data_IF_499446156555
#
_entry.id   IF_499446156555
#
_cell.length_a   1.000
_cell.length_b   1.000
_cell.length_c   1.000
_cell.angle_alpha   90.00
_cell.angle_beta   90.00
_cell.angle_gamma   90.00
#
_symmetry.space_group_name_H-M   'P 1'
#
loop_
_entity.id
_entity.type
_entity.pdbx_description
1 polymer ?
#
# COMPACT_ATOMS: atom_id res chain seq x y z
N UNK A 1 -10.77 1.91 23.37
CA UNK A 1 -9.09 2.61 22.58
C UNK A 1 -7.71 2.01 23.13
N UNK A 2 -7.12 1.85 22.14
CA UNK A 2 -5.71 1.73 22.82
C UNK A 2 -4.86 3.29 22.56
N UNK A 3 -4.01 3.47 24.03
CA UNK A 3 -2.80 4.30 24.09
C UNK A 3 -2.05 4.30 23.27
N UNK A 4 -2.03 4.38 21.90
CA UNK A 4 -1.26 4.41 21.42
C UNK A 4 -0.04 5.61 21.40
N UNK A 5 1.74 5.97 21.35
CA UNK A 5 2.10 7.09 21.51
C UNK A 5 2.52 7.13 20.21
N UNK A 6 3.66 7.90 20.33
CA UNK A 6 4.54 8.49 18.89
C UNK A 6 5.55 9.58 19.37
N UNK A 7 6.54 8.82 18.87
CA UNK A 7 7.78 9.47 19.59
C UNK A 7 8.24 10.24 18.53
N UNK A 8 8.54 11.56 18.54
CA UNK A 8 8.94 12.41 17.86
C UNK A 8 10.23 13.40 18.11
N UNK A 9 11.01 13.29 17.30
CA UNK A 9 12.14 14.11 17.19
C UNK A 9 12.09 15.50 17.38
N UNK A 10 12.55 16.62 17.87
CA UNK A 10 12.12 17.83 18.08
C UNK A 10 13.15 18.69 16.71
N UNK A 11 14.12 17.55 16.63
CA UNK A 11 14.92 18.02 15.63
C UNK A 11 16.30 19.23 16.48
N UNK A 12 16.21 19.14 17.77
CA UNK A 12 17.20 19.55 18.44
C UNK A 12 18.01 18.56 19.31
N UNK A 13 19.03 18.83 19.57
CA UNK A 13 20.40 17.70 20.06
C UNK A 13 20.84 18.77 21.59
N UNK A 14 20.82 17.85 22.35
CA UNK A 14 21.45 18.56 23.92
C UNK A 14 22.46 19.02 23.77
N UNK A 15 22.75 20.50 24.62
CA UNK A 15 24.07 21.13 24.48
C UNK A 15 25.47 20.76 25.14
N UNK A 16 25.09 19.28 25.54
CA UNK A 16 26.37 18.83 26.10
C UNK A 16 27.20 17.61 25.40
N UNK A 17 26.56 17.51 23.91
CA UNK A 17 27.48 16.23 22.69
C UNK A 17 27.79 16.76 21.69
N UNK A 18 28.37 16.66 21.51
CA UNK A 18 29.17 16.40 20.06
C UNK A 18 28.02 15.89 19.19
N UNK A 19 27.68 16.24 17.94
CA UNK A 19 26.54 15.82 16.28
C UNK A 19 27.01 14.37 16.20
N UNK A 20 28.38 14.67 16.13
CA UNK A 20 28.82 12.95 15.34
C UNK A 20 28.99 12.14 16.63
N UNK A 21 29.20 12.03 17.59
CA UNK A 21 29.43 10.93 18.91
C UNK A 21 27.72 10.96 18.81
N UNK A 22 26.46 11.79 18.83
CA UNK A 22 25.42 11.22 18.57
C UNK A 22 24.85 9.98 17.37
N UNK A 23 25.31 10.49 16.36
CA UNK A 23 25.28 10.06 15.09
C UNK A 23 25.77 8.26 15.27
N UNK A 24 27.18 8.09 15.78
CA UNK A 24 27.51 6.96 15.62
C UNK A 24 26.92 5.80 16.91
N UNK A 25 26.25 6.47 18.39
CA UNK A 25 25.52 6.25 19.19
C UNK A 25 23.73 6.22 18.44
N UNK A 26 23.93 6.52 18.04
CA UNK A 26 22.31 6.05 16.80
C UNK A 26 22.59 5.20 16.19
N UNK A 27 23.29 5.54 15.25
CA UNK A 27 23.76 4.10 14.34
C UNK A 27 23.86 2.96 14.93
N UNK A 28 24.44 2.88 15.90
CA UNK A 28 24.98 1.22 16.65
C UNK A 28 23.82 0.53 17.28
N UNK A 29 22.79 1.57 18.04
CA UNK A 29 22.20 1.18 18.91
C UNK A 29 20.46 0.83 18.15
N UNK A 30 20.58 1.46 16.86
CA UNK A 30 19.37 1.16 15.99
C UNK A 30 19.45 0.20 14.87
N UNK A 31 20.36 0.18 14.48
CA UNK A 31 21.21 -1.11 13.17
C UNK A 31 20.71 -0.21 12.04
N UNK A 32 20.98 1.09 12.20
CA UNK A 32 20.74 1.45 10.84
C UNK A 32 22.20 2.42 10.20
N UNK A 33 22.31 2.45 8.68
CA UNK A 33 23.28 3.30 8.45
C UNK A 33 23.95 4.84 8.73
N UNK A 34 25.15 4.78 9.42
CA UNK A 34 25.37 6.00 9.66
C UNK A 34 24.95 7.51 8.84
N UNK A 35 24.87 7.68 7.88
CA UNK A 35 24.39 8.69 7.10
C UNK A 35 22.67 8.79 6.93
N UNK A 36 21.91 7.53 6.91
CA UNK A 36 20.79 7.87 7.56
C UNK A 36 20.37 8.46 8.80
N UNK A 37 21.71 8.01 10.05
CA UNK A 37 21.51 8.78 11.33
C UNK A 37 22.23 10.52 11.32
N UNK A 38 23.14 10.94 10.34
CA UNK A 38 23.14 11.96 10.21
C UNK A 38 22.25 12.89 8.91
N UNK A 39 21.55 12.20 8.75
CA UNK A 39 20.26 12.94 8.11
C UNK A 39 19.27 13.36 9.16
N UNK A 40 19.31 12.37 9.84
CA UNK A 40 18.28 12.45 10.75
C UNK A 40 18.35 13.71 11.54
N UNK A 41 20.37 13.58 12.37
CA UNK A 41 20.35 14.51 13.11
C UNK A 41 20.92 15.94 12.58
N UNK A 42 20.98 16.10 11.50
CA UNK A 42 21.98 16.87 11.12
C UNK A 42 20.49 18.06 9.99
N UNK A 43 19.48 17.30 10.05
CA UNK A 43 17.99 18.13 9.52
C UNK A 43 17.38 19.23 9.98
N UNK A 44 18.00 18.83 11.44
CA UNK A 44 17.21 20.14 12.10
C UNK A 44 15.23 20.06 12.19
N UNK A 45 14.90 18.92 11.90
CA UNK A 45 13.58 19.16 11.80
C UNK A 45 12.93 17.82 12.38
N UNK A 46 11.72 18.23 12.57
CA UNK A 46 10.85 17.65 13.66
C UNK A 46 10.14 16.24 13.47
N UNK A 47 10.92 14.94 13.52
CA UNK A 47 10.76 13.75 12.48
C UNK A 47 10.15 13.00 13.30
N UNK A 48 9.16 11.67 12.97
CA UNK A 48 8.60 10.41 13.95
C UNK A 48 9.49 9.64 14.02
N UNK A 49 10.45 9.26 14.79
CA UNK A 49 11.09 8.43 15.13
C UNK A 49 10.18 6.82 14.86
N UNK A 50 9.18 6.73 15.95
CA UNK A 50 8.63 5.36 16.14
C UNK A 50 7.12 5.84 16.85
N UNK A 51 6.14 4.91 15.78
CA UNK A 51 4.70 5.46 16.22
C UNK A 51 4.25 4.10 16.52
N UNK A 52 2.95 4.06 16.96
CA UNK A 52 2.32 3.19 17.70
C UNK A 52 2.64 2.07 19.02
N UNK A 53 3.35 3.29 20.04
CA UNK A 53 3.89 2.47 21.13
C UNK A 53 2.51 2.63 22.16
N UNK A 54 2.72 1.83 23.14
CA UNK A 54 2.25 1.94 24.17
C UNK A 54 2.55 2.86 25.10
N UNK A 55 1.90 3.43 26.38
CA UNK A 55 2.47 4.08 27.03
C UNK A 55 3.87 4.18 28.06
N UNK A 56 3.93 2.85 28.54
CA UNK A 56 5.59 1.93 29.09
C UNK A 56 6.56 1.92 28.24
N UNK A 57 6.21 1.50 27.05
CA UNK A 57 7.57 1.02 25.70
C UNK A 57 7.86 2.61 25.18
N UNK A 58 7.12 3.69 25.25
CA UNK A 58 7.41 4.95 24.34
C UNK A 58 8.19 5.52 25.35
N UNK A 59 7.95 5.75 26.44
CA UNK A 59 8.55 6.59 27.66
C UNK A 59 10.41 5.43 27.64
N UNK A 60 10.08 4.18 27.23
CA UNK A 60 11.18 3.55 27.38
C UNK A 60 12.27 3.77 25.97
N UNK A 61 11.05 3.81 25.20
CA UNK A 61 11.89 4.56 23.89
C UNK A 61 12.54 6.26 23.82
N UNK A 62 11.90 6.42 24.60
CA UNK A 62 12.17 8.31 25.15
C UNK A 62 13.74 8.63 26.11
N UNK A 63 13.74 7.54 26.71
CA UNK A 63 14.74 7.65 28.02
C UNK A 63 15.65 6.88 26.98
N UNK A 64 15.79 6.32 25.85
CA UNK A 64 16.96 5.62 25.30
C UNK A 64 17.22 7.15 24.40
N UNK A 65 16.62 7.80 23.56
CA UNK A 65 16.73 8.55 22.38
C UNK A 65 17.36 9.54 23.53
N UNK A 66 17.17 10.38 25.04
CA UNK A 66 17.59 11.50 25.60
C UNK A 66 18.70 10.80 26.04
N UNK A 67 19.07 9.88 26.07
CA UNK A 67 20.29 9.51 26.78
C UNK A 67 21.47 9.36 26.11
N UNK A 68 21.26 9.11 24.51
CA UNK A 68 21.99 9.41 23.25
C UNK A 68 21.93 11.19 22.92
N UNK A 69 21.11 11.80 23.80
CA UNK A 69 21.25 13.31 23.27
C UNK A 69 20.39 13.99 22.05
N UNK A 70 19.00 13.20 21.87
CA UNK A 70 18.12 13.74 21.01
C UNK A 70 17.32 15.11 21.66
N UNK A 71 16.83 15.60 21.41
CA UNK A 71 15.39 16.63 22.50
C UNK A 71 13.93 15.67 21.28
N UNK A 72 13.49 15.19 22.34
CA UNK A 72 12.13 14.01 21.76
C UNK A 72 10.86 14.19 22.77
N UNK A 73 10.22 14.69 21.99
CA UNK A 73 8.31 14.80 22.48
C UNK A 73 7.86 12.89 22.30
N UNK A 74 6.87 13.03 23.72
CA UNK A 74 5.93 12.12 23.27
C UNK A 74 4.78 13.09 22.49
N UNK A 75 4.05 12.46 22.11
CA UNK A 75 2.82 13.13 21.14
C UNK A 75 1.41 11.61 21.42
N UNK A 76 0.78 12.00 22.33
CA UNK A 76 -0.55 11.31 22.16
C UNK A 76 -1.14 11.33 20.81
N UNK A 77 -2.25 10.48 20.24
CA UNK A 77 -2.80 10.73 19.02
C UNK A 77 -3.91 11.61 20.15
N UNK A 78 -3.94 12.71 19.53
CA UNK A 78 -5.18 13.70 19.47
C UNK A 78 -6.38 13.35 18.82
N UNK A 79 -7.57 13.12 19.22
CA UNK A 79 -9.16 13.41 18.63
C UNK A 79 -8.60 14.77 18.01
N UNK A 80 -8.82 14.61 16.75
CA UNK A 80 -8.94 15.96 15.61
C UNK A 80 -9.94 16.82 16.74
N UNK A 81 -9.74 18.14 16.79
CA UNK A 81 -10.25 19.52 17.54
C UNK A 81 -11.04 19.61 16.32
N UNK A 82 -12.33 19.21 16.63
CA UNK A 82 -13.23 20.33 15.55
C UNK A 82 -13.21 21.87 16.12
N UNK A 83 -12.86 22.60 15.02
CA UNK A 83 -13.27 24.03 14.97
C UNK A 83 -13.79 24.66 16.11
N UNK A 84 -13.59 25.19 16.87
CA UNK A 84 -14.76 25.99 18.27
C UNK A 84 -16.16 26.86 17.61
N UNK A 85 -17.29 26.05 17.37
CA UNK A 85 -18.66 27.11 18.10
C UNK A 85 -19.42 26.27 18.87
N UNK A 86 -20.10 27.13 20.02
CA UNK A 86 -20.99 26.90 20.67
C UNK A 86 -20.48 26.44 22.27
N UNK A 87 -20.68 26.93 23.10
CA UNK A 87 -21.73 27.52 24.12
C UNK A 87 -21.39 26.42 25.51
N UNK A 88 -20.72 26.66 26.46
CA UNK A 88 -20.67 25.61 27.92
C UNK A 88 -22.45 26.21 28.59
N UNK A 89 -22.46 24.55 29.06
CA UNK A 89 -23.17 24.35 30.46
C UNK A 89 -23.38 23.11 31.07
N UNK A 90 -22.76 23.56 32.43
CA UNK A 90 -22.74 22.24 33.37
C UNK A 90 -23.91 21.00 33.17
N UNK A 91 -23.34 19.55 34.19
CA UNK A 91 -24.33 18.72 34.42
C UNK A 91 -23.58 17.83 34.53
N UNK A 92 -23.17 17.91 36.13
CA UNK A 92 -23.46 16.05 37.12
C UNK A 92 -22.11 14.93 36.67
N UNK A 93 -21.54 14.97 37.16
CA UNK A 93 -21.34 13.45 38.20
C UNK A 93 -22.83 12.78 38.85
N UNK A 94 -23.04 11.24 39.19
CA UNK A 94 -22.35 10.48 39.92
C UNK A 94 -21.50 9.39 39.37
N UNK A 95 -20.95 8.72 40.04
CA UNK A 95 -19.92 7.12 40.39
C UNK A 95 -21.36 5.69 39.96
N UNK A 96 -20.50 4.76 40.06
CA UNK A 96 -20.74 3.06 39.82
C UNK A 96 -19.69 2.37 39.95
N UNK A 97 -18.82 2.22 40.65
CA UNK A 97 -17.93 0.93 41.07
C UNK A 97 -18.54 -0.61 40.06
N UNK A 98 -17.54 -1.28 40.05
CA UNK A 98 -17.40 -2.48 39.60
C UNK A 98 -15.99 -3.01 39.69
N UNK A 99 -15.22 -3.35 41.19
CA UNK A 99 -14.42 -4.23 41.22
C UNK A 99 -13.61 -5.39 40.55
N UNK A 100 -12.54 -5.90 40.95
CA UNK A 100 -11.75 -6.87 40.59
C UNK A 100 -12.11 -8.20 40.44
N UNK A 101 -11.68 -8.71 39.63
CA UNK A 101 -10.98 -9.67 40.00
C UNK A 101 -9.91 -10.79 38.73
N UNK A 102 -8.85 -10.90 39.19
CA UNK A 102 -7.83 -11.69 38.51
C UNK A 102 -8.17 -13.25 38.87
N UNK A 103 -8.27 -13.97 38.05
CA UNK A 103 -8.56 -15.40 37.68
C UNK A 103 -6.74 -16.09 37.31
N UNK A 104 -6.07 -16.41 38.10
CA UNK A 104 -5.47 -17.81 38.11
C UNK A 104 -5.61 -18.56 37.29
N UNK A 105 -5.33 -18.88 36.19
CA UNK A 105 -5.58 -20.35 35.84
C UNK A 105 -4.16 -21.00 35.26
N UNK A 106 -3.98 -22.02 36.37
CA UNK A 106 -2.31 -22.64 36.32
C UNK A 106 -3.15 -23.71 35.74
N UNK A 107 -2.80 -23.51 34.10
CA UNK A 107 -2.75 -24.48 33.61
C UNK A 107 -1.45 -25.80 33.49
N UNK A 108 -2.20 -27.32 34.28
CA UNK A 108 -0.88 -28.13 34.81
C UNK A 108 -0.23 -28.85 33.41
N UNK A 109 -0.56 -28.76 31.98
CA UNK A 109 0.12 -29.28 31.03
C UNK A 109 0.18 -28.35 29.73
N UNK A 110 1.20 -28.26 28.55
CA UNK A 110 1.05 -27.18 27.99
C UNK A 110 0.19 -27.91 26.58
N UNK A 111 -0.66 -27.00 26.23
CA UNK A 111 -1.86 -27.73 25.24
C UNK A 111 -1.64 -28.18 23.94
N UNK A 112 -0.26 -27.61 23.34
CA UNK A 112 0.44 -27.78 22.08
C UNK A 112 0.96 -29.24 22.18
N UNK A 113 1.83 -29.29 22.93
CA UNK A 113 3.11 -30.62 23.23
C UNK A 113 2.94 -31.94 24.46
N UNK A 114 1.84 -31.18 24.97
CA UNK A 114 1.52 -31.82 26.76
C UNK A 114 2.64 -32.06 28.08
N UNK A 115 3.67 -31.43 27.36
CA UNK A 115 4.56 -31.44 28.39
C UNK A 115 4.15 -30.72 29.78
N UNK A 116 4.25 -31.29 31.15
CA UNK A 116 4.36 -30.59 32.53
C UNK A 116 5.21 -29.38 33.05
N UNK A 117 5.96 -29.07 32.33
CA UNK A 117 7.13 -28.55 32.47
C UNK A 117 7.02 -27.03 31.66
N UNK A 118 6.16 -25.81 32.76
CA UNK A 118 5.38 -24.96 32.36
C UNK A 118 6.16 -23.84 33.98
N UNK A 119 6.74 -22.97 33.62
CA UNK A 119 6.94 -21.65 33.74
C UNK A 119 6.64 -20.03 33.32
N UNK A 120 6.11 -19.65 34.27
CA UNK A 120 5.87 -18.06 33.74
C UNK A 120 4.96 -18.05 32.20
N UNK A 121 3.95 -18.69 32.30
CA UNK A 121 3.54 -18.79 30.86
C UNK A 121 3.80 -19.34 29.90
N UNK A 122 4.86 -19.86 29.78
CA UNK A 122 5.69 -20.39 29.07
C UNK A 122 6.20 -21.86 29.07
N UNK A 123 5.89 -22.43 28.12
CA UNK A 123 6.15 -24.74 27.96
C UNK A 123 7.76 -24.14 27.53
N UNK A 124 8.56 -24.97 28.54
CA UNK A 124 10.15 -25.08 28.35
C UNK A 124 10.79 -25.92 27.20
N UNK A 125 9.44 -27.09 26.82
CA UNK A 125 10.04 -27.72 26.07
C UNK A 125 9.55 -27.18 24.35
N UNK A 126 8.42 -26.88 24.33
CA UNK A 126 7.85 -26.21 22.69
C UNK A 126 8.05 -24.70 22.45
N UNK A 127 8.59 -24.22 23.72
CA UNK A 127 8.84 -22.96 23.36
C UNK A 127 7.74 -21.93 23.30
N UNK A 128 6.12 -22.28 23.35
CA UNK A 128 5.39 -21.38 23.22
C UNK A 128 5.04 -20.62 24.55
N UNK A 129 3.92 -19.60 24.29
CA UNK A 129 3.59 -18.77 24.68
C UNK A 129 2.14 -19.50 25.08
N UNK A 130 1.75 -19.82 26.42
CA UNK A 130 0.45 -20.68 26.68
C UNK A 130 -0.65 -19.98 26.26
N UNK A 131 -0.89 -18.84 26.83
CA UNK A 131 -1.66 -17.46 26.81
C UNK A 131 -2.14 -17.44 25.08
N UNK A 132 -0.91 -17.05 24.59
CA UNK A 132 -0.53 -16.81 23.52
C UNK A 132 -1.46 -17.77 22.21
N UNK A 133 -1.14 -19.16 22.74
CA UNK A 133 -1.71 -20.13 21.91
C UNK A 133 -2.77 -20.58 21.70
N UNK A 134 -3.56 -20.58 22.86
CA UNK A 134 -4.78 -20.45 23.42
C UNK A 134 -5.86 -19.57 22.70
N UNK A 135 -5.45 -18.44 22.92
CA UNK A 135 -6.08 -17.62 22.02
C UNK A 135 -6.14 -17.24 20.19
N UNK A 136 -5.08 -17.78 20.42
CA UNK A 136 -5.41 -18.46 18.64
C UNK A 136 -6.27 -19.19 18.15
N UNK A 137 -6.41 -20.35 19.14
CA UNK A 137 -7.35 -21.35 19.12
C UNK A 137 -8.67 -20.83 19.06
N UNK A 138 -9.01 -20.08 19.98
CA UNK A 138 -10.49 -19.21 20.27
C UNK A 138 -10.39 -18.46 18.59
N UNK A 139 -9.49 -17.68 18.25
CA UNK A 139 -9.42 -17.21 17.13
C UNK A 139 -9.66 -18.44 15.88
N UNK A 140 -10.14 -19.38 15.97
CA UNK A 140 -10.69 -20.27 14.56
C UNK A 140 -9.07 -20.44 13.84
N UNK A 141 -8.01 -20.05 14.14
CA UNK A 141 -7.35 -20.44 12.76
C UNK A 141 -6.23 -21.18 13.44
N UNK A 142 -7.07 -22.43 13.06
CA UNK A 142 -6.13 -24.39 13.59
C UNK A 142 -4.79 -24.49 12.18
N UNK A 143 -3.90 -24.26 12.15
CA UNK A 143 -2.86 -24.59 11.27
C UNK A 143 -2.68 -26.43 12.30
N UNK A 144 -2.70 -26.80 11.55
CA UNK A 144 -2.48 -28.36 11.60
C UNK A 144 -1.36 -28.52 11.01
N UNK A 145 0.07 -28.65 11.95
CA UNK A 145 1.11 -29.46 11.35
C UNK A 145 1.20 -31.28 11.42
N UNK A 146 1.80 -31.76 10.39
CA UNK A 146 1.96 -32.84 10.28
C UNK A 146 3.20 -33.04 11.02
N UNK A 147 3.47 -34.51 11.65
CA UNK A 147 4.00 -35.24 12.32
C UNK A 147 5.47 -35.68 12.05
N UNK A 148 6.74 -34.62 12.69
CA UNK A 148 7.97 -35.18 12.60
C UNK A 148 8.11 -36.95 12.85
N UNK A 149 8.73 -37.51 11.95
CA UNK A 149 9.32 -38.97 12.03
C UNK A 149 10.92 -38.18 11.88
N UNK A 150 12.17 -39.21 12.54
CA UNK A 150 13.17 -38.30 12.96
C UNK A 150 13.86 -39.86 11.76
N UNK A 151 14.34 -39.20 10.88
CA UNK A 151 15.79 -40.30 10.34
C UNK A 151 16.72 -39.35 9.97
N UNK A 152 18.04 -40.51 9.69
CA UNK A 152 19.21 -40.57 10.26
C UNK A 152 19.68 -40.68 9.18
N UNK A 153 20.93 -39.91 8.78
CA UNK A 153 21.48 -40.41 7.79
C UNK A 153 23.04 -39.32 8.41
N UNK A 154 24.00 -40.16 9.16
CA UNK A 154 25.02 -41.07 9.01
C UNK A 154 26.07 -40.57 7.83
N UNK A 155 27.57 -39.98 8.51
CA UNK A 155 28.51 -39.94 7.69
C UNK A 155 29.20 -40.64 6.96
N UNK A 156 29.30 -41.05 5.91
CA UNK A 156 30.28 -41.89 5.43
C UNK A 156 31.87 -40.86 4.68
N UNK A 157 33.10 -40.97 5.55
CA UNK A 157 34.36 -41.34 4.95
C UNK A 157 34.35 -42.11 3.67
N UNK A 158 34.61 -41.49 2.93
CA UNK A 158 35.74 -42.20 1.67
C UNK A 158 36.53 -41.81 1.00
N UNK A 159 38.03 -42.40 1.36
CA UNK A 159 39.51 -42.59 1.09
C UNK A 159 39.64 -42.21 -0.62
N UNK A 160 40.48 -41.43 -0.68
CA UNK A 160 41.31 -41.26 -2.10
C UNK A 160 41.68 -42.77 -2.59
N UNK A 161 42.12 -42.82 -3.76
CA UNK A 161 43.84 -43.41 -3.90
C UNK A 161 44.56 -42.78 -4.92
N UNK A 162 45.76 -42.45 -4.51
CA UNK A 162 46.86 -41.54 -5.47
C UNK A 162 47.10 -42.13 -6.88
N UNK A 163 46.98 -41.15 -7.79
CA UNK A 163 48.34 -41.26 -8.86
C UNK A 163 49.00 -40.34 -9.19
N UNK A 164 50.23 -40.08 -8.98
CA UNK A 164 51.69 -39.45 -9.64
C UNK A 164 51.46 -38.35 -10.73
N UNK A 165 52.47 -37.58 -10.23
CA UNK A 165 53.52 -36.63 -11.00
C UNK A 165 53.19 -35.25 -11.41
N UNK A 166 53.78 -34.21 -11.20
CA UNK A 166 54.91 -33.42 -10.86
C UNK A 166 54.93 -32.21 -11.00
N UNK A 167 54.62 -31.47 -10.02
CA UNK A 167 56.30 -30.12 -9.90
C UNK A 167 55.82 -29.22 -8.61
N UNK A 168 56.43 -29.08 -8.29
CA UNK A 168 55.84 -28.07 -6.78
C UNK A 168 56.92 -26.66 -7.68
N UNK A 169 56.03 -25.72 -7.43
CA UNK A 169 56.45 -24.64 -7.50
C UNK A 169 55.92 -23.54 -6.15
N UNK A 170 57.32 -23.47 -5.11
CA UNK A 170 56.68 -22.72 -4.08
C UNK A 170 56.85 -21.21 -4.43
N UNK A 171 55.46 -20.93 -3.79
CA UNK A 171 55.38 -19.18 -3.34
C UNK A 171 54.52 -19.14 -2.07
N UNK A 172 55.95 -19.33 -1.22
CA UNK A 172 55.93 -18.39 0.14
C UNK A 172 55.91 -16.83 0.06
N UNK A 173 55.30 -16.09 -0.40
CA UNK A 173 55.19 -14.93 0.07
C UNK A 173 53.93 -14.48 0.26
N UNK A 174 53.58 -12.95 1.27
CA UNK A 174 52.47 -12.56 1.48
C UNK A 174 51.94 -11.40 0.70
N UNK A 175 51.16 -11.75 -0.64
CA UNK A 175 50.59 -10.90 -1.25
C UNK A 175 49.90 -10.08 -0.66
N UNK A 176 50.10 -9.06 -0.23
CA UNK A 176 48.86 -7.61 0.03
C UNK A 176 48.18 -7.60 -0.92
N UNK A 177 46.48 -7.85 -0.39
CA UNK A 177 45.52 -7.58 -1.35
C UNK A 177 45.39 -6.41 -1.88
N UNK A 178 46.35 -6.26 -3.17
CA UNK A 178 45.86 -5.39 -4.23
C UNK A 178 45.00 -5.30 -5.28
N UNK A 179 44.11 -4.83 -5.32
CA UNK A 179 42.78 -4.63 -6.03
C UNK A 179 42.81 -4.91 -7.19
N UNK A 180 42.53 -5.97 -7.80
CA UNK A 180 42.64 -6.30 -9.35
C UNK A 180 41.73 -5.51 -10.00
N UNK A 181 43.02 -4.76 -11.41
CA UNK A 181 42.17 -4.10 -12.11
C UNK A 181 41.37 -4.68 -13.15
N UNK A 182 41.00 -5.78 -13.29
CA UNK A 182 40.39 -6.80 -14.50
C UNK A 182 39.16 -7.26 -13.39
N UNK A 183 38.98 -6.91 -12.30
CA UNK A 183 37.87 -7.38 -11.94
C UNK A 183 36.89 -6.87 -12.71
N UNK A 184 35.86 -7.96 -12.85
CA UNK A 184 34.51 -7.49 -13.42
C UNK A 184 33.73 -6.66 -12.55
N UNK A 185 32.97 -5.56 -12.99
CA UNK A 185 32.32 -4.97 -11.55
C UNK A 185 30.83 -5.85 -11.78
N UNK A 186 31.16 -6.37 -10.39
CA UNK A 186 29.95 -7.06 -9.85
C UNK A 186 28.80 -6.52 -10.02
N UNK A 187 27.75 -7.07 -10.94
CA UNK A 187 26.35 -6.18 -11.07
C UNK A 187 25.68 -6.45 -9.95
N UNK A 188 25.10 -5.36 -9.10
CA UNK A 188 24.61 -5.19 -8.30
C UNK A 188 22.84 -5.96 -8.53
N UNK A 189 22.64 -7.41 -8.04
CA UNK A 189 21.50 -8.25 -8.93
C UNK A 189 20.24 -7.83 -7.84
N UNK A 190 20.57 -7.30 -6.81
CA UNK A 190 19.48 -7.10 -5.83
C UNK A 190 19.63 -5.40 -5.88
N UNK A 191 19.28 -4.56 -7.13
CA UNK A 191 19.11 -3.16 -6.51
C UNK A 191 18.36 -2.65 -5.35
N UNK A 192 18.65 -2.29 -4.29
CA UNK A 192 17.67 -1.87 -3.25
C UNK A 192 16.91 -1.50 -3.72
N UNK A 193 15.45 -1.39 -3.36
CA UNK A 193 14.27 -0.49 -3.73
C UNK A 193 14.34 1.07 -2.58
N UNK A 194 14.97 2.04 -3.43
CA UNK A 194 14.61 3.37 -3.02
C UNK A 194 13.06 3.75 -3.13
N UNK A 195 12.73 3.88 -1.84
CA UNK A 195 11.58 4.40 -2.46
C UNK A 195 12.09 5.87 -2.05
N UNK A 196 11.85 6.62 -3.07
CA UNK A 196 11.93 8.16 -3.15
C UNK A 196 10.89 8.52 -2.44
N UNK A 197 10.49 9.82 -1.93
CA UNK A 197 10.13 10.95 -1.32
C UNK A 197 9.33 11.29 -1.77
N UNK A 198 7.45 10.98 -1.28
CA UNK A 198 6.62 12.04 -2.15
C UNK A 198 6.56 13.20 -1.86
N UNK A 199 7.05 14.32 -3.26
CA UNK A 199 7.12 15.64 -3.28
C UNK A 199 5.69 16.08 -3.55
N UNK A 200 5.01 15.32 -4.24
CA UNK A 200 3.31 16.02 -4.39
C UNK A 200 3.62 15.72 -6.22
N UNK A 201 2.33 16.27 -6.89
CA UNK A 201 2.41 15.89 -8.03
C UNK A 201 2.92 17.33 -9.22
N UNK A 202 4.05 16.55 -9.71
CA UNK A 202 5.28 17.37 -10.69
C UNK A 202 4.59 17.34 -12.11
N UNK A 203 4.66 17.77 -12.89
CA UNK A 203 4.68 17.99 -14.50
C UNK A 203 5.43 16.92 -15.07
N UNK A 204 5.26 15.89 -16.10
CA UNK A 204 6.08 15.54 -17.01
C UNK A 204 6.20 15.56 -17.82
N UNK A 205 6.92 15.27 -19.10
CA UNK A 205 6.81 15.46 -20.62
C UNK A 205 5.87 14.62 -21.18
N UNK A 206 5.46 15.16 -21.99
CA UNK A 206 3.73 14.74 -23.52
C UNK A 206 4.25 13.40 -23.26
N UNK A 207 5.14 13.04 -24.02
CA UNK A 207 5.28 11.61 -24.53
C UNK A 207 5.46 10.56 -23.48
N UNK A 208 5.51 10.90 -21.99
CA UNK A 208 5.79 10.06 -20.94
C UNK A 208 4.74 8.94 -21.12
N UNK A 209 3.10 9.29 -21.55
CA UNK A 209 1.85 8.75 -21.28
C UNK A 209 1.92 7.49 -22.07
N UNK A 210 3.16 7.28 -23.25
CA UNK A 210 3.45 5.84 -23.86
C UNK A 210 4.34 5.27 -22.89
N UNK A 211 5.57 5.53 -21.97
CA UNK A 211 5.91 4.96 -20.99
C UNK A 211 5.33 4.38 -19.97
N UNK A 212 4.17 5.05 -19.61
CA UNK A 212 3.59 4.40 -18.61
C UNK A 212 2.53 3.34 -18.64
N UNK A 213 2.57 3.42 -20.07
CA UNK A 213 1.79 1.75 -20.49
C UNK A 213 2.84 0.85 -21.24
N UNK A 214 4.10 1.33 -21.38
CA UNK A 214 5.27 0.18 -21.94
C UNK A 214 5.46 -0.44 -20.47
N UNK A 215 5.69 0.22 -19.40
CA UNK A 215 6.21 0.10 -17.87
C UNK A 215 4.88 -0.95 -17.17
N UNK A 216 3.40 -0.53 -17.48
CA UNK A 216 2.34 -1.41 -17.15
C UNK A 216 2.27 -2.63 -17.99
N UNK A 217 2.84 -2.62 -18.98
CA UNK A 217 3.36 -3.77 -19.55
C UNK A 217 3.84 -4.80 -19.01
N UNK A 218 5.57 -4.03 -18.26
CA UNK A 218 6.13 -4.25 -17.61
C UNK A 218 5.73 -5.40 -16.77
N UNK A 219 5.14 -4.89 -15.49
CA UNK A 219 4.61 -5.74 -14.17
C UNK A 219 3.40 -6.71 -14.78
N UNK A 220 2.63 -6.35 -16.05
CA UNK A 220 1.87 -7.82 -16.30
C UNK A 220 2.82 -9.15 -16.93
N UNK A 221 3.76 -8.58 -17.34
CA UNK A 221 4.68 -10.05 -17.81
C UNK A 221 5.81 -10.74 -16.69
N UNK A 222 5.54 -9.76 -15.71
CA UNK A 222 6.21 -10.76 -14.41
C UNK A 222 5.47 -11.54 -14.30
N UNK A 223 4.20 -11.80 -14.04
CA UNK A 223 3.48 -13.05 -13.34
C UNK A 223 1.95 -12.47 -14.61
N UNK A 224 1.94 -12.95 -15.61
CA UNK A 224 0.30 -13.19 -16.65
C UNK A 224 -0.56 -13.58 -16.29
N UNK A 225 -0.23 -15.43 -15.93
CA UNK A 225 -1.31 -15.50 -14.80
C UNK A 225 -1.91 -15.34 -14.09
N UNK A 226 -1.26 -14.76 -12.66
CA UNK A 226 -2.02 -14.12 -11.68
C UNK A 226 -2.78 -12.73 -12.02
N UNK A 227 -2.15 -11.84 -12.79
CA UNK A 227 -2.96 -10.83 -13.31
C UNK A 227 -4.17 -11.23 -13.80
N UNK A 228 -4.16 -12.49 -15.02
CA UNK A 228 -5.45 -12.71 -15.76
C UNK A 228 -6.59 -13.15 -14.98
N UNK A 229 -5.72 -14.21 -13.71
CA UNK A 229 -6.42 -14.96 -13.17
C UNK A 229 -7.48 -13.67 -12.37
N UNK A 230 -6.68 -13.08 -11.82
CA UNK A 230 -7.28 -11.60 -10.69
C UNK A 230 -8.45 -10.90 -11.21
N UNK A 231 -8.29 -10.46 -12.75
CA UNK A 231 -9.27 -10.02 -13.68
C UNK A 231 -10.32 -10.55 -14.03
N UNK A 232 -10.25 -12.14 -14.27
CA UNK A 232 -11.49 -13.19 -14.12
C UNK A 232 -12.10 -12.88 -13.06
N UNK A 233 -11.25 -13.50 -11.74
CA UNK A 233 -11.95 -13.15 -10.23
C UNK A 233 -12.86 -11.81 -10.85
N UNK A 234 -12.50 -10.74 -10.32
CA UNK A 234 -12.72 -9.43 -10.71
C UNK A 234 -14.04 -9.38 -11.42
N UNK A 235 -14.18 -9.29 -12.37
CA UNK A 235 -14.65 -9.75 -13.39
C UNK A 235 -16.22 -10.82 -13.07
N UNK A 236 -16.09 -11.40 -12.74
CA UNK A 236 -16.75 -12.81 -12.43
C UNK A 236 -17.84 -12.28 -10.91
N UNK A 237 -17.14 -11.46 -10.37
CA UNK A 237 -17.16 -11.13 -8.69
C UNK A 237 -18.27 -10.20 -9.06
N UNK A 238 -17.73 -8.89 -10.06
CA UNK A 238 -18.80 -7.83 -10.33
C UNK A 238 -20.24 -8.37 -11.10
N UNK A 239 -20.13 -9.86 -12.05
CA UNK A 239 -20.88 -9.97 -12.62
C UNK A 239 -21.81 -10.81 -11.59
N UNK A 240 -21.47 -11.56 -10.84
CA UNK A 240 -22.30 -11.94 -9.69
C UNK A 240 -22.95 -10.75 -9.16
N UNK A 241 -22.42 -9.89 -8.51
CA UNK A 241 -23.25 -8.77 -7.76
C UNK A 241 -24.34 -7.96 -8.75
N UNK A 242 -24.17 -7.83 -10.30
CA UNK A 242 -24.83 -7.01 -10.86
C UNK A 242 -26.11 -8.24 -11.45
N UNK A 243 -26.08 -9.36 -10.62
CA UNK A 243 -27.99 -9.74 -10.22
C UNK A 243 -28.78 -8.95 -9.32
N UNK A 244 -28.33 -8.54 -8.31
CA UNK A 244 -28.84 -8.29 -7.49
C UNK A 244 -28.93 -6.67 -7.67
N UNK A 245 -30.26 -6.20 -8.25
CA UNK A 245 -30.68 -4.85 -9.18
C UNK A 245 -30.17 -3.58 -7.70
N UNK A 246 -29.62 -2.53 -8.29
CA UNK A 246 -29.34 -1.38 -7.59
C UNK A 246 -28.27 -2.01 -6.36
N UNK A 247 -28.58 -2.61 -5.50
CA UNK A 247 -27.59 -3.25 -4.53
C UNK A 247 -26.56 -3.75 -5.13
N UNK A 248 -26.30 -4.22 -5.95
CA UNK A 248 -25.24 -4.69 -6.25
C UNK A 248 -24.28 -3.80 -7.26
N UNK A 249 -25.08 -3.16 -7.93
CA UNK A 249 -24.34 -1.92 -8.39
C UNK A 249 -23.63 -0.90 -7.31
N UNK A 250 -24.26 -0.63 -6.53
CA UNK A 250 -23.92 0.44 -5.54
C UNK A 250 -22.93 -0.58 -4.66
N UNK A 251 -22.76 -1.97 -3.95
CA UNK A 251 -21.85 -2.34 -3.90
C UNK A 251 -20.68 -2.46 -5.05
N UNK A 252 -20.77 -2.71 -6.17
CA UNK A 252 -19.28 -2.60 -7.22
C UNK A 252 -19.01 -0.95 -7.31
N UNK A 253 -19.70 0.29 -7.23
CA UNK A 253 -19.12 1.34 -7.20
C UNK A 253 -19.01 1.82 -5.68
N UNK A 254 -19.06 1.67 -4.87
CA UNK A 254 -18.24 1.48 -3.09
C UNK A 254 -17.06 0.99 -2.85
N UNK A 255 -17.20 -0.07 -3.47
CA UNK A 255 -15.99 -1.01 -3.23
C UNK A 255 -14.89 -1.53 -4.83
N UNK A 256 -15.19 -0.99 -5.69
CA UNK A 256 -14.08 -0.32 -6.78
C UNK A 256 -12.93 0.21 -6.43
N UNK A 257 -12.98 1.44 -5.69
CA UNK A 257 -11.50 1.89 -4.94
C UNK A 257 -11.19 1.12 -4.04
N UNK A 258 -11.76 0.06 -3.31
CA UNK A 258 -11.09 -1.08 -2.33
C UNK A 258 -10.19 -1.87 -3.35
N UNK A 259 -10.90 -2.11 -4.60
CA UNK A 259 -10.50 -3.22 -5.05
C UNK A 259 -9.31 -2.14 -6.32
N UNK A 260 -8.99 -1.70 -6.46
CA UNK A 260 -8.03 -0.76 -7.63
C UNK A 260 -6.74 -0.64 -6.33
N UNK A 261 -7.13 -0.36 -4.82
CA UNK A 261 -5.80 0.24 -4.11
C UNK A 261 -5.53 -1.26 -4.16
N UNK A 262 -6.17 -2.29 -3.79
CA UNK A 262 -5.18 -4.07 -4.29
C UNK A 262 -4.48 -3.93 -5.60
N UNK A 263 -5.28 -3.14 -6.45
CA UNK A 263 -4.18 -3.71 -7.65
C UNK A 263 -2.67 -2.95 -7.46
N UNK A 264 -2.92 -1.85 -6.54
CA UNK A 264 -1.68 -0.88 -6.36
C UNK A 264 -0.73 -1.40 -5.85
N UNK A 265 -1.71 -2.00 -4.56
CA UNK A 265 -0.70 -2.82 -3.91
C UNK A 265 0.06 -3.81 -4.49
N UNK A 266 -0.77 -4.91 -5.09
CA UNK A 266 0.31 -5.56 -6.32
C UNK A 266 1.25 -5.45 -7.19
N UNK A 267 1.38 -3.92 -7.69
CA UNK A 267 2.40 -3.40 -8.38
C UNK A 267 3.67 -3.25 -7.27
N UNK A 268 2.76 -2.30 -6.15
CA UNK A 268 3.88 -2.08 -5.47
C UNK A 268 5.02 -3.35 -4.89
N UNK A 269 4.18 -4.59 -4.62
CA UNK A 269 5.27 -5.45 -3.80
C UNK A 269 6.21 -5.79 -4.96
N UNK A 270 5.32 -6.14 -6.25
CA UNK A 270 6.36 -6.45 -7.51
C UNK A 270 7.54 -5.21 -8.05
N UNK A 271 7.06 -3.61 -7.42
CA UNK A 271 8.60 -3.00 -7.45
C UNK A 271 9.56 -3.25 -6.63
N UNK A 272 8.81 -4.44 -5.66
CA UNK A 272 9.39 -4.43 -4.17
C UNK A 272 10.58 -5.82 -4.73
N UNK A 273 10.40 -6.29 -5.48
CA UNK A 273 10.76 -7.51 -5.85
C UNK A 273 10.09 -8.88 -5.33
N UNK A 274 8.33 -8.91 -5.00
CA UNK A 274 8.20 -10.18 -5.19
C UNK A 274 7.21 -10.46 -6.21
N UNK A 275 5.91 -10.61 -5.74
CA UNK A 275 5.00 -11.96 -6.86
C UNK A 275 3.93 -11.01 -6.82
N UNK A 276 3.08 -10.36 -7.85
CA UNK A 276 1.73 -10.04 -8.19
C UNK A 276 0.68 -11.60 -7.73
N UNK A 277 0.05 -12.08 -6.94
CA UNK A 277 -0.50 -12.87 -6.45
C UNK A 277 -2.42 -12.23 -6.45
N UNK A 278 -3.21 -13.16 -6.78
CA UNK A 278 -4.83 -13.54 -6.93
C UNK A 278 -5.09 -12.72 -5.58
N UNK A 279 -4.79 -12.79 -4.34
CA UNK A 279 -4.80 -12.40 -3.27
C UNK A 279 -4.66 -10.53 -2.86
N UNK A 280 -4.08 -9.94 -3.84
CA UNK A 280 -4.12 -8.58 -3.72
C UNK A 280 -5.48 -8.03 -4.15
N UNK A 281 -6.01 -8.70 -4.91
CA UNK A 281 -7.79 -8.30 -5.30
C UNK A 281 -8.16 -7.77 -3.76
N UNK A 282 -7.80 -8.19 -3.20
CA UNK A 282 -8.41 -8.15 -1.62
C UNK A 282 -7.60 -7.37 -0.79
N UNK A 283 -6.13 -7.15 -0.99
CA UNK A 283 -5.67 -6.30 -0.24
C UNK A 283 -5.75 -4.61 0.36
N UNK A 284 -6.58 -4.51 -0.76
CA UNK A 284 -7.04 -2.84 -0.54
C UNK A 284 -8.00 -3.56 1.23
N UNK A 285 -8.57 -4.15 1.02
CA UNK A 285 -9.53 -4.22 2.66
C UNK A 285 -8.16 -4.26 3.42
N UNK A 286 -7.63 -4.89 3.48
CA UNK A 286 -6.47 -4.13 5.16
C UNK A 286 -5.67 -2.59 5.07
N UNK A 287 -6.02 -1.86 3.75
CA UNK A 287 -5.20 -0.41 3.57
C UNK A 287 -6.53 0.85 4.02
N UNK A 288 -6.61 1.43 4.89
CA UNK A 288 -7.47 2.75 4.89
C UNK A 288 -9.12 2.24 4.58
N UNK A 289 -9.60 1.27 4.54
CA UNK A 289 -11.00 0.64 3.51
C UNK A 289 -11.65 2.12 4.09
N UNK A 290 -11.97 2.80 5.04
CA UNK A 290 -13.05 3.69 5.58
C UNK A 290 -12.82 4.85 4.59
N UNK A 291 -11.34 5.14 4.05
CA UNK A 291 -11.06 6.54 2.88
C UNK A 291 -11.45 6.10 1.88
N UNK A 292 -10.89 4.84 1.16
CA UNK A 292 -11.37 4.13 0.21
C UNK A 292 -12.44 3.94 -0.53
N UNK A 293 -13.26 3.46 0.80
CA UNK A 293 -15.01 3.58 0.48
C UNK A 293 -15.75 4.79 0.54
N UNK A 294 -15.38 5.68 1.19
CA UNK A 294 -15.52 7.39 0.96
C UNK A 294 -15.35 7.71 -0.42
N UNK A 295 -14.16 7.56 -1.02
CA UNK A 295 -13.87 7.82 -1.93
C UNK A 295 -15.07 7.35 -3.12
N UNK A 296 -15.17 6.07 -3.16
CA UNK A 296 -16.23 5.48 -4.14
C UNK A 296 -17.59 5.87 -3.44
N UNK A 297 -18.23 6.53 -2.85
CA UNK A 297 -19.13 7.91 -2.29
C UNK A 297 -19.13 8.62 -2.72
N UNK A 298 -18.20 9.44 -2.79
CA UNK A 298 -17.90 10.66 -3.24
C UNK A 298 -17.97 10.48 -4.43
N UNK A 299 -17.06 9.29 -5.83
CA UNK A 299 -17.24 9.81 -6.62
C UNK A 299 -18.55 9.01 -7.24
N UNK A 300 -19.84 8.30 -6.23
CA UNK A 300 -21.47 7.65 -7.11
C UNK A 300 -21.84 8.88 -6.68
N UNK A 301 -21.65 9.83 -5.35
CA UNK A 301 -22.88 11.39 -5.74
C UNK A 301 -22.12 12.41 -6.49
N UNK A 302 -20.92 12.57 -7.07
CA UNK A 302 -20.88 12.83 -8.30
C UNK A 302 -21.05 12.46 -9.35
N UNK A 303 -21.21 11.38 -9.44
CA UNK A 303 -22.04 10.66 -10.77
C UNK A 303 -23.32 11.20 -10.84
N UNK A 304 -23.79 10.74 -9.61
CA UNK A 304 -25.43 11.23 -9.45
C UNK A 304 -25.85 12.76 -9.74
N UNK A 305 -24.65 13.63 -9.32
CA UNK A 305 -25.16 14.74 -9.30
C UNK A 305 -25.11 14.95 -11.29
N UNK A 306 -24.28 14.55 -11.72
CA UNK A 306 -23.85 14.63 -13.11
C UNK A 306 -24.87 13.94 -13.95
N UNK A 307 -25.81 12.63 -13.52
CA UNK A 307 -26.21 12.39 -14.59
C UNK A 307 -27.82 13.31 -13.99
N UNK A 308 -28.46 14.20 -12.98
CA UNK A 308 -29.26 14.55 -12.61
C UNK A 308 -29.09 16.06 -13.56
N UNK A 309 -27.81 16.72 -13.64
CA UNK A 309 -27.65 17.42 -14.79
C UNK A 309 -27.85 17.12 -16.04
N UNK A 310 -27.48 16.09 -16.41
CA UNK A 310 -27.80 15.47 -17.89
C UNK A 310 -28.57 15.44 -18.36
N UNK A 311 -29.74 14.76 -16.99
CA UNK A 311 -31.51 14.21 -17.04
C UNK A 311 -32.43 15.81 -17.30
N UNK A 312 -32.16 16.74 -16.78
CA UNK A 312 -32.48 18.23 -16.71
C UNK A 312 -32.47 18.41 -18.14
N UNK A 313 -30.82 18.81 -18.76
CA UNK A 313 -30.95 19.23 -20.35
C UNK A 313 -31.79 18.14 -21.07
N UNK A 314 -31.46 16.85 -20.77
CA UNK A 314 -32.21 16.38 -21.81
C UNK A 314 -33.87 15.91 -22.01
N UNK A 315 -34.18 16.31 -20.39
CA UNK A 315 -35.68 16.42 -20.51
C UNK A 315 -35.96 18.02 -20.63
N UNK A 316 -35.06 19.07 -20.49
CA UNK A 316 -35.52 20.38 -21.17
C UNK A 316 -35.24 20.03 -22.74
N UNK A 317 -34.48 19.70 -23.42
CA UNK A 317 -34.73 19.25 -24.67
C UNK A 317 -35.34 18.53 -25.61
N UNK A 318 -35.78 17.12 -24.49
CA UNK A 318 -37.09 16.84 -25.23
C UNK A 318 -38.59 17.44 -25.06
N UNK A 319 -38.66 18.33 -24.22
CA UNK A 319 -40.01 19.15 -24.12
C UNK A 319 -40.18 20.15 -25.00
N UNK A 320 -38.60 20.42 -25.76
CA UNK A 320 -38.63 21.52 -26.55
C UNK A 320 -39.30 21.23 -28.01
N UNK A 321 -39.19 19.89 -27.82
CA UNK A 321 -39.12 19.05 -29.17
C UNK A 321 -40.22 18.67 -29.30
N UNK A 322 -41.33 18.46 -28.22
CA UNK A 322 -42.83 18.24 -27.62
C UNK A 322 -42.58 16.52 -27.69
N UNK A 323 -43.63 15.64 -28.74
CA UNK A 323 -42.78 13.78 -28.68
C UNK A 323 -41.78 13.24 -28.85
N UNK A 324 -40.82 14.00 -28.40
CA UNK A 324 -39.46 14.10 -28.73
C UNK A 324 -38.37 12.82 -28.11
N UNK A 325 -38.98 11.71 -27.46
CA UNK A 325 -38.91 10.66 -27.05
C UNK A 325 -39.50 9.29 -28.19
N UNK A 326 -40.46 9.71 -28.53
CA UNK A 326 -40.84 8.63 -29.59
C UNK A 326 -40.76 9.17 -31.05
N UNK A 327 -39.88 10.15 -31.09
CA UNK A 327 -38.88 10.85 -32.64
C UNK A 327 -37.57 10.31 -32.51
N UNK A 328 -37.51 8.44 -33.21
CA UNK A 328 -36.32 7.97 -33.20
C UNK A 328 -36.38 8.89 -35.16
N UNK A 329 -35.23 10.28 -35.05
CA UNK A 329 -35.09 10.58 -36.14
C UNK A 329 -33.82 11.58 -35.50
N UNK A 330 -33.33 12.42 -36.71
CA UNK A 330 -32.02 13.58 -36.62
C UNK A 330 -32.09 14.73 -35.83
N UNK A 331 -33.55 14.89 -35.71
CA UNK A 331 -33.83 15.97 -34.43
C UNK A 331 -33.64 14.88 -33.24
N UNK A 332 -33.62 14.04 -32.85
CA UNK A 332 -33.67 13.45 -31.22
C UNK A 332 -32.07 13.29 -30.87
N UNK A 333 -31.22 13.16 -31.96
CA UNK A 333 -29.53 13.00 -32.14
C UNK A 333 -29.39 14.36 -32.02
N UNK A 334 -29.55 15.16 -32.87
CA UNK A 334 -29.48 17.02 -32.09
C UNK A 334 -29.48 17.36 -31.04
N UNK A 335 -30.65 17.11 -30.55
CA UNK A 335 -31.56 17.35 -28.60
C UNK A 335 -30.73 16.91 -28.21
N UNK A 336 -29.91 15.27 -28.25
CA UNK A 336 -29.21 14.49 -27.45
C UNK A 336 -27.85 15.28 -27.20
N UNK A 337 -27.14 16.38 -28.03
CA UNK A 337 -25.94 16.21 -28.40
C UNK A 337 -25.42 17.28 -27.32
N UNK A 338 -25.96 18.07 -26.71
CA UNK A 338 -26.29 19.27 -25.47
C UNK A 338 -25.74 18.87 -24.52
N UNK A 339 -26.80 18.25 -23.87
CA UNK A 339 -26.72 17.06 -22.80
C UNK A 339 -25.74 15.59 -22.52
N UNK A 340 -25.00 15.39 -23.79
CA UNK A 340 -23.82 14.68 -23.99
C UNK A 340 -23.11 15.31 -23.73
N UNK A 341 -22.39 16.59 -24.38
CA UNK A 341 -21.55 17.24 -24.10
C UNK A 341 -21.19 18.20 -22.93
N UNK A 342 -22.34 18.24 -22.40
CA UNK A 342 -22.71 19.11 -20.81
C UNK A 342 -21.88 17.39 -19.77
N UNK A 343 -22.66 16.44 -20.04
CA UNK A 343 -22.41 15.54 -19.35
C UNK A 343 -20.78 15.16 -19.29
N UNK A 344 -20.28 14.74 -20.88
CA UNK A 344 -18.78 15.31 -20.79
C UNK A 344 -17.90 15.90 -20.15
N UNK A 345 -18.44 17.09 -20.19
CA UNK A 345 -17.63 18.48 -19.11
C UNK A 345 -17.64 17.74 -18.02
N UNK A 346 -18.56 17.58 -17.33
CA UNK A 346 -18.58 17.46 -15.86
C UNK A 346 -17.93 15.81 -15.60
N UNK A 347 -18.13 14.76 -15.87
CA UNK A 347 -17.79 13.68 -15.68
C UNK A 347 -16.10 13.65 -15.68
N UNK A 348 -15.14 14.72 -16.93
CA UNK A 348 -13.85 14.73 -16.98
C UNK A 348 -13.34 14.82 -15.65
N UNK A 349 -13.90 16.13 -14.70
CA UNK A 349 -13.43 16.51 -13.18
C UNK A 349 -13.47 15.22 -12.43
N UNK A 350 -14.59 14.68 -12.53
CA UNK A 350 -15.21 13.28 -11.43
C UNK A 350 -13.71 12.08 -11.38
N UNK A 351 -13.76 12.18 -12.74
CA UNK A 351 -12.52 10.88 -13.41
C UNK A 351 -11.29 11.52 -12.99
N UNK A 352 -10.72 12.73 -13.02
CA UNK A 352 -9.62 13.11 -12.49
C UNK A 352 -9.15 13.56 -11.34
N UNK A 353 -10.43 13.33 -10.83
CA UNK A 353 -10.49 13.43 -9.09
C UNK A 353 -10.35 12.33 -8.87
N UNK A 354 -10.74 10.98 -9.61
CA UNK A 354 -10.53 9.20 -8.91
C UNK A 354 -9.52 8.97 -8.92
N UNK A 355 -8.99 9.43 -10.20
CA UNK A 355 -7.74 8.27 -11.50
C UNK A 355 -6.86 7.76 -9.88
N UNK A 356 -6.23 8.79 -9.06
CA UNK A 356 -5.31 8.37 -8.62
C UNK A 356 -5.90 8.33 -6.90
N UNK A 357 -6.75 8.63 -6.75
CA UNK A 357 -7.37 8.47 -5.16
C UNK A 357 -7.15 7.58 -4.28
N UNK A 358 -7.53 6.17 -5.37
CA UNK A 358 -7.39 4.68 -4.54
C UNK A 358 -6.05 4.20 -4.16
N UNK A 359 -4.94 5.00 -4.98
CA UNK A 359 -3.57 4.54 -4.80
C UNK A 359 -3.25 5.46 -3.64
N UNK A 360 -3.32 7.04 -3.85
CA UNK A 360 -3.21 8.17 -2.64
C UNK A 360 -3.60 7.53 -1.56
N UNK A 361 -4.88 7.03 -1.33
CA UNK A 361 -5.11 6.02 -0.08
C UNK A 361 -4.48 5.44 0.21
N UNK A 362 -4.55 4.06 -0.51
CA UNK A 362 -3.83 3.15 0.02
C UNK A 362 -1.95 2.97 0.45
N UNK A 363 -1.42 3.78 -1.12
CA UNK A 363 -0.09 3.70 -0.79
C UNK A 363 0.68 5.14 0.10
N UNK A 364 0.03 5.86 0.48
CA UNK A 364 0.15 6.85 1.17
C UNK A 364 -0.63 7.33 2.48
N UNK A 365 -1.64 6.30 3.04
CA UNK A 365 -2.19 7.31 4.16
C UNK A 365 -2.96 8.59 3.84
N UNK A 366 -3.23 8.93 2.89
CA UNK A 366 -4.06 10.46 2.53
C UNK A 366 -5.26 10.30 2.85
N UNK A 367 -5.88 11.05 3.15
CA UNK A 367 -7.72 11.08 3.42
C UNK A 367 -8.41 11.43 1.81
N UNK A 368 -9.70 10.26 2.36
CA UNK A 368 -10.11 10.79 0.25
C UNK A 368 -10.08 11.70 0.14
N UNK A 369 -10.81 12.78 0.49
CA UNK A 369 -11.04 14.22 -0.14
C UNK A 369 -9.95 14.52 -0.42
N UNK A 370 -8.41 14.61 0.25
CA UNK A 370 -6.96 15.28 -0.10
C UNK A 370 -6.57 14.49 -1.11
N UNK A 371 -6.94 13.32 -1.17
CA UNK A 371 -6.41 12.50 -2.06
C UNK A 371 -6.96 12.87 -3.90
N UNK A 372 -8.57 12.75 -3.77
CA UNK A 372 -9.26 13.21 -5.02
C UNK A 372 -8.74 14.59 -4.94
N UNK A 373 -8.54 15.99 -4.93
CA UNK A 373 -7.90 16.65 -5.09
C UNK A 373 -6.58 16.75 -5.30
N UNK A 374 -5.52 16.14 -4.67
CA UNK A 374 -4.39 15.79 -5.13
C UNK A 374 -4.45 15.20 -7.01
N UNK A 375 -5.21 14.02 -6.87
CA UNK A 375 -5.37 13.48 -8.13
C UNK A 375 -5.94 14.53 -9.31
N UNK A 376 -6.98 15.01 -8.83
CA UNK A 376 -7.30 16.30 -10.00
C UNK A 376 -6.51 17.29 -10.25
N UNK A 377 -5.44 17.71 -8.94
CA UNK A 377 -4.46 18.51 -9.14
C UNK A 377 -3.21 17.90 -10.48
N UNK A 378 -3.29 16.68 -10.24
CA UNK A 378 -1.84 15.76 -10.56
C UNK A 378 -2.72 15.77 -12.38
N UNK A 379 -3.66 15.31 -12.55
CA UNK A 379 -4.41 15.08 -14.24
C UNK A 379 -4.06 17.19 -14.83
N UNK A 380 -5.18 17.68 -13.93
CA UNK A 380 -5.04 19.24 -14.67
C UNK A 380 -3.57 19.61 -15.37
N UNK A 381 -2.59 19.17 -13.91
CA UNK A 381 -1.04 19.58 -14.44
C UNK A 381 -0.15 18.74 -15.36
N UNK A 382 -1.15 17.80 -16.16
CA UNK A 382 -0.42 16.72 -16.74
C UNK A 382 -1.40 16.58 -17.68
N UNK A 383 -2.19 16.85 -18.12
CA UNK A 383 -3.39 17.03 -18.80
C UNK A 383 -3.04 16.48 -20.98
N UNK A 384 -1.95 17.06 -20.78
CA UNK A 384 -1.08 17.11 -22.65
C UNK A 384 -0.74 15.47 -22.42
N UNK A 385 0.20 14.66 -21.69
CA UNK A 385 0.67 13.46 -21.20
C UNK A 385 -0.93 12.40 -21.25
N UNK A 386 -1.72 13.07 -20.36
CA UNK A 386 -3.05 12.43 -19.99
C UNK A 386 -3.84 12.03 -21.73
N UNK A 387 -3.79 12.90 -22.05
CA UNK A 387 -4.26 13.05 -23.29
C UNK A 387 -3.95 11.62 -24.63
N UNK A 388 -2.46 12.15 -24.31
CA UNK A 388 -1.76 11.17 -25.35
C UNK A 388 -2.12 9.68 -25.18
N UNK A 389 -1.48 9.40 -23.42
CA UNK A 389 -2.08 8.25 -22.87
C UNK A 389 -3.17 7.56 -23.72
N UNK A 390 -4.39 8.53 -23.47
CA UNK A 390 -5.64 8.21 -23.80
C UNK A 390 -5.94 7.62 -25.60
N UNK A 391 -5.11 8.90 -26.43
CA UNK A 391 -5.19 7.65 -27.64
C UNK A 391 -4.25 6.80 -27.76
N UNK A 392 -3.29 6.54 -27.23
CA UNK A 392 -2.63 5.09 -27.25
C UNK A 392 -3.36 3.91 -26.42
N UNK A 393 -3.87 4.37 -25.29
CA UNK A 393 -4.80 3.47 -25.03
C UNK A 393 -6.07 2.99 -25.69
N UNK A 394 -6.50 4.05 -26.11
CA UNK A 394 -7.88 3.76 -27.45
C UNK A 394 -7.08 3.11 -29.00
N UNK A 395 -5.98 3.14 -29.43
CA UNK A 395 -5.22 2.50 -30.19
C UNK A 395 -5.08 0.59 -29.70
N UNK A 396 -4.67 0.87 -28.89
CA UNK A 396 -4.53 -0.52 -28.05
C UNK A 396 -5.87 -1.30 -27.62
N UNK A 397 -6.61 -0.33 -27.19
CA UNK A 397 -8.17 -1.57 -27.24
C UNK A 397 -8.36 -1.92 -28.59
N UNK A 398 -8.32 -0.93 -29.50
CA UNK A 398 -8.88 -1.19 -30.68
C UNK A 398 -8.18 -2.62 -31.24
N UNK A 399 -6.80 -2.74 -31.17
CA UNK A 399 -6.14 -3.69 -31.46
C UNK A 399 -6.17 -4.67 -30.83
N UNK A 400 -6.49 -4.79 -29.72
CA UNK A 400 -6.42 -6.09 -28.37
C UNK A 400 -7.81 -6.33 -28.73
N UNK A 401 -9.21 -5.59 -29.44
CA UNK A 401 -10.47 -6.09 -29.60
C UNK A 401 -10.28 -7.02 -30.80
N UNK A 402 -9.33 -6.78 -31.84
CA UNK A 402 -9.24 -7.53 -33.29
C UNK A 402 -9.61 -8.96 -33.16
N UNK A 403 -8.74 -9.60 -31.88
CA UNK A 403 -8.64 -11.26 -31.91
C UNK A 403 -9.68 -11.37 -30.96
N UNK A 404 -10.83 -11.19 -31.56
CA UNK A 404 -12.69 -11.52 -30.96
C UNK A 404 -12.30 -11.35 -29.37
N UNK A 405 -11.42 -9.98 -28.70
CA UNK A 405 -11.49 -9.44 -27.59
C UNK A 405 -9.96 -10.48 -26.85
N UNK A 406 -9.62 -11.58 -27.58
CA UNK A 406 -8.32 -11.87 -26.64
C UNK A 406 -7.24 -10.70 -26.04
N UNK A 407 -7.08 -9.79 -27.07
CA UNK A 407 -5.90 -9.07 -26.90
C UNK A 407 -6.36 -8.39 -25.36
N UNK A 408 -7.44 -8.11 -25.01
CA UNK A 408 -7.97 -7.33 -23.86
C UNK A 408 -7.63 -7.85 -22.96
N UNK A 409 -7.25 -9.35 -22.38
CA UNK A 409 -6.43 -10.42 -21.75
C UNK A 409 -5.41 -9.49 -20.91
N UNK A 410 -4.35 -8.88 -22.16
CA UNK A 410 -3.09 -8.07 -21.38
C UNK A 410 -3.89 -6.61 -21.48
N UNK A 411 -4.25 -6.51 -22.76
CA UNK A 411 -4.96 -4.61 -22.63
C UNK A 411 -5.08 -4.33 -20.82
N UNK A 412 -6.36 -4.85 -20.74
CA UNK A 412 -6.63 -4.53 -19.34
C UNK A 412 -5.54 -4.20 -18.34
N UNK A 413 -4.93 -5.50 -17.52
CA UNK A 413 -3.99 -5.61 -16.86
C UNK A 413 -2.98 -4.18 -16.91
N UNK A 414 -2.24 -4.56 -18.26
CA UNK A 414 -1.52 -3.50 -18.65
C UNK A 414 -1.54 -1.87 -18.26
N UNK A 415 -3.04 -1.69 -18.45
CA UNK A 415 -3.84 -0.01 -18.32
C UNK A 415 -3.84 -0.07 -16.92
N UNK A 416 -4.56 -1.01 -15.91
CA UNK A 416 -4.56 -1.31 -14.74
C UNK A 416 -3.29 -0.90 -14.04
N UNK A 417 -2.16 -1.28 -14.87
CA UNK A 417 -0.69 -1.75 -13.82
C UNK A 417 -0.04 0.07 -14.29
N UNK A 418 -0.42 0.37 -15.48
CA UNK A 418 -0.31 1.72 -16.14
C UNK A 418 -0.59 2.59 -15.17
N UNK A 419 -1.38 2.56 -14.10
CA UNK A 419 -2.29 3.89 -13.16
C UNK A 419 -1.05 3.85 -12.30
N UNK A 420 -0.59 2.58 -11.88
CA UNK A 420 0.65 2.50 -10.86
C UNK A 420 1.61 3.90 -11.61
N UNK A 421 2.37 3.16 -12.65
CA UNK A 421 3.18 3.38 -13.15
C UNK A 421 3.22 4.98 -13.06
N UNK A 422 2.18 5.59 -13.70
CA UNK A 422 2.23 6.89 -13.90
C UNK A 422 1.72 8.00 -12.48
N UNK A 423 1.11 7.30 -11.59
CA UNK A 423 1.30 7.87 -10.07
C UNK A 423 2.78 7.62 -9.92
N UNK A 424 3.60 6.78 -10.07
CA UNK A 424 4.80 6.71 -9.20
C UNK A 424 5.81 7.59 -9.94
N UNK A 425 5.75 8.12 -10.88
CA UNK A 425 6.25 9.17 -11.89
C UNK A 425 5.69 10.50 -12.12
N UNK A 426 4.51 10.75 -11.52
CA UNK A 426 3.83 12.13 -10.87
C UNK A 426 4.05 12.40 -9.82
N UNK A 427 4.32 11.40 -8.96
CA UNK A 427 4.03 11.88 -7.11
C UNK A 427 5.39 11.57 -6.60
N UNK A 428 6.37 11.14 -7.31
CA UNK A 428 7.75 10.79 -6.24
C UNK A 428 8.53 11.34 -7.61
N UNK A 429 9.90 11.63 -6.57
CA UNK A 429 11.10 12.38 -7.28
C UNK A 429 12.54 11.87 -6.74
#
# INVERSE_FOLDING_TARGET
MSDQYKVVFTGKLAEDREPEDIITAFAGTFKCSEEKARVLVMSGKATPIKSGLEKAKAEKYQAVLVAMGLEVELVAPQPAAKPAFAFEIEGDSPSADDDDSVSDTSVSACPKCGSKQVADDRCLDCKIVISKYLAIQESGHAFTAPAATPEKVEEAEESSPDTSSSSAVDYSAPADSSSNPYQAPEADLTPEYEEGDMTGPVSVSALRGWGWLTEGFGHFKQNPVAWIVTMIVWVILTSVLSFIPVIGSLAVTLLSPVISAGFMLGCREQEEGGDFRVAHLFSGFSSNVGQLVLVGLLYLVSMIVVIVVIAMFAGGAAFLLGDGLNSMGPDMASAMLVPILIGTLFIIPVVMAYWFAPALVALNDISAIAAMKMSFSACLKNMLPFFLYGLFMMLLFIIGSIPFGLGLLVVIPMIVASMYTSYRDIFYS
#
